data_IF_407372988087
#
_entry.id   IF_407372988087
#
_cell.length_a   1.000
_cell.length_b   1.000
_cell.length_c   1.000
_cell.angle_alpha   90.00
_cell.angle_beta   90.00
_cell.angle_gamma   90.00
#
_symmetry.space_group_name_H-M   'P 1'
#
loop_
_entity.id
_entity.type
_entity.pdbx_description
1 polymer ?
#
# COMPACT_ATOMS: atom_id res chain seq x y z
N UNK A 1 16.15 8.93 -5.03
CA UNK A 1 15.47 9.73 -3.60
C UNK A 1 14.46 10.79 -3.71
N UNK A 2 13.32 10.27 -4.76
CA UNK A 2 12.75 11.43 -5.29
C UNK A 2 11.98 12.32 -4.04
N UNK A 3 12.33 13.28 -3.78
CA UNK A 3 11.91 14.12 -2.26
C UNK A 3 10.51 13.94 -3.03
N UNK A 4 9.46 13.78 -1.77
CA UNK A 4 7.68 14.57 -1.83
C UNK A 4 7.88 15.92 -1.98
N UNK A 5 6.40 16.27 -2.75
CA UNK A 5 6.91 17.74 -2.97
C UNK A 5 6.58 18.48 -1.73
N UNK A 6 6.80 19.58 -0.96
CA UNK A 6 6.91 19.66 0.43
C UNK A 6 8.26 19.49 1.25
N UNK A 7 8.46 20.52 2.31
CA UNK A 7 9.41 20.05 3.49
C UNK A 7 9.10 19.04 4.50
N UNK A 8 8.58 17.85 3.79
CA UNK A 8 8.31 17.21 4.71
C UNK A 8 9.44 16.24 5.32
N UNK A 9 9.47 15.53 6.88
CA UNK A 9 9.94 15.22 7.67
C UNK A 9 10.67 13.90 6.89
N UNK A 10 11.26 13.40 7.01
CA UNK A 10 11.60 11.89 6.22
C UNK A 10 11.87 10.51 7.41
N UNK A 11 11.03 11.09 8.53
CA UNK A 11 10.94 10.38 9.93
C UNK A 11 10.63 8.58 9.62
N UNK A 12 11.69 7.25 9.72
CA UNK A 12 11.12 5.89 9.64
C UNK A 12 11.02 5.67 8.26
N UNK A 13 11.82 6.43 7.33
CA UNK A 13 12.54 6.48 6.39
C UNK A 13 13.65 4.85 6.71
N UNK A 14 14.31 3.57 6.29
CA UNK A 14 14.88 3.26 6.28
C UNK A 14 15.84 3.65 5.74
N UNK A 15 17.49 2.75 6.41
CA UNK A 15 18.77 3.31 6.43
C UNK A 15 19.10 2.39 4.78
N UNK A 16 19.27 2.34 3.91
CA UNK A 16 19.56 1.88 2.81
C UNK A 16 21.20 1.80 2.23
N UNK A 17 21.80 1.00 2.76
CA UNK A 17 23.09 1.14 2.72
C UNK A 17 23.80 1.08 1.04
N UNK A 18 23.28 0.62 0.44
CA UNK A 18 22.94 0.62 -1.21
C UNK A 18 22.04 0.80 -1.90
N UNK A 19 22.75 2.21 -2.50
CA UNK A 19 22.05 2.62 -3.04
C UNK A 19 21.92 2.86 -4.90
N UNK A 20 22.80 1.46 -5.51
CA UNK A 20 22.62 0.88 -6.83
C UNK A 20 21.64 -0.32 -6.77
N UNK A 21 21.92 -0.53 -5.37
CA UNK A 21 20.52 -2.12 -5.48
C UNK A 21 19.54 -1.41 -5.28
N UNK A 22 19.29 -0.37 -4.45
CA UNK A 22 17.44 0.59 -4.18
C UNK A 22 17.09 1.42 -5.51
N UNK A 23 18.12 1.38 -6.57
CA UNK A 23 17.36 2.29 -7.77
C UNK A 23 17.04 1.01 -8.61
N UNK A 24 18.01 0.10 -8.85
CA UNK A 24 17.44 -1.50 -9.21
C UNK A 24 16.58 -2.14 -9.00
N UNK A 25 15.95 -2.10 -7.88
CA UNK A 25 14.85 -3.11 -6.79
C UNK A 25 13.73 -1.80 -7.19
N UNK A 26 13.92 -0.74 -7.28
CA UNK A 26 12.93 0.45 -7.99
C UNK A 26 12.21 0.40 -8.93
N UNK A 27 13.44 0.37 -10.23
CA UNK A 27 13.19 -0.05 -11.56
C UNK A 27 12.30 -1.50 -12.01
N UNK A 28 12.72 -2.22 -11.24
CA UNK A 28 11.91 -3.64 -11.76
C UNK A 28 10.78 -3.36 -11.01
N UNK A 29 10.52 -2.99 -9.90
CA UNK A 29 8.88 -2.58 -9.08
C UNK A 29 8.38 -1.82 -10.35
N UNK A 30 9.21 -0.93 -10.71
CA UNK A 30 7.95 0.43 -12.16
C UNK A 30 7.63 -0.78 -12.93
N UNK A 31 8.04 -1.87 -13.48
CA UNK A 31 7.76 -2.10 -14.22
C UNK A 31 6.70 -3.50 -14.16
N UNK A 32 6.01 -3.96 -12.90
CA UNK A 32 5.02 -5.04 -12.27
C UNK A 32 3.42 -4.05 -12.39
N UNK A 33 2.64 -5.36 -12.79
CA UNK A 33 1.59 -4.66 -12.90
C UNK A 33 1.19 -3.66 -11.61
N UNK A 34 -0.18 -2.89 -11.80
CA UNK A 34 -0.31 -2.40 -10.45
C UNK A 34 -1.41 -3.61 -9.93
N UNK A 35 -1.17 -3.94 -8.68
CA UNK A 35 -2.21 -3.99 -7.52
C UNK A 35 -3.80 -3.82 -7.23
N UNK A 36 -4.00 -2.98 -7.95
CA UNK A 36 -5.39 -2.40 -8.18
C UNK A 36 -5.57 -1.67 -9.19
N UNK A 37 -6.77 -1.16 -9.93
CA UNK A 37 -7.04 -0.68 -11.13
C UNK A 37 -7.84 0.58 -10.72
N UNK A 38 -7.95 2.07 -11.44
CA UNK A 38 -8.98 3.31 -11.31
C UNK A 38 -9.68 3.21 -11.13
N UNK A 39 -10.56 2.32 -11.20
CA UNK A 39 -11.92 1.76 -11.24
C UNK A 39 -12.55 1.42 -10.19
N UNK A 40 -11.62 0.53 -9.33
CA UNK A 40 -11.72 -0.11 -7.94
C UNK A 40 -11.38 0.98 -6.90
N UNK A 41 -10.51 2.21 -7.08
CA UNK A 41 -10.56 3.38 -6.31
C UNK A 41 -11.49 3.91 -6.63
N UNK A 42 -12.13 4.59 -7.52
CA UNK A 42 -13.12 5.26 -7.77
C UNK A 42 -14.44 5.08 -7.13
N UNK A 43 -14.85 3.66 -6.98
CA UNK A 43 -15.52 2.88 -6.23
C UNK A 43 -15.48 2.66 -4.60
N UNK A 44 -14.09 2.52 -4.25
CA UNK A 44 -13.87 2.73 -2.77
C UNK A 44 -14.20 3.84 -2.82
N UNK A 45 -13.70 5.32 -3.23
CA UNK A 45 -14.30 6.92 -2.89
C UNK A 45 -15.32 7.25 -2.76
N UNK A 46 -16.24 6.47 -3.51
CA UNK A 46 -17.75 7.05 -3.41
C UNK A 46 -18.20 6.10 -2.06
N UNK A 47 -17.68 4.75 -1.78
CA UNK A 47 -18.32 4.63 -0.63
C UNK A 47 -18.00 5.15 0.87
N UNK A 48 -16.37 5.90 0.37
CA UNK A 48 -15.93 6.65 1.70
C UNK A 48 -16.91 7.92 1.49
N UNK A 49 -16.95 8.22 0.54
CA UNK A 49 -18.34 9.89 0.44
C UNK A 49 -19.53 9.29 1.01
N UNK A 50 -20.17 8.49 1.34
CA UNK A 50 -21.39 7.71 1.44
C UNK A 50 -21.34 7.41 3.04
N UNK A 51 -19.97 7.25 3.73
CA UNK A 51 -19.44 6.89 5.08
C UNK A 51 -19.81 8.65 5.63
N UNK A 52 -18.74 9.42 4.96
CA UNK A 52 -18.49 10.87 5.48
C UNK A 52 -19.96 11.60 5.12
N UNK A 53 -21.00 10.68 4.09
CA UNK A 53 -22.42 11.54 4.62
C UNK A 53 -23.12 11.09 6.14
N UNK A 54 -23.12 10.06 6.59
CA UNK A 54 -23.02 9.56 7.64
C UNK A 54 -24.32 8.22 7.02
N UNK A 55 -23.83 8.14 5.68
CA UNK A 55 -24.85 7.00 5.04
C UNK A 55 -24.64 5.52 5.06
N UNK A 56 -23.14 5.40 5.66
CA UNK A 56 -23.06 4.06 5.83
C UNK A 56 -21.80 4.22 6.81
N UNK A 57 -20.95 2.89 7.68
CA UNK A 57 -19.89 3.31 8.50
C UNK A 57 -18.59 2.09 7.61
N UNK A 58 -17.16 2.53 8.11
CA UNK A 58 -16.19 2.05 7.92
C UNK A 58 -15.38 0.69 8.94
N UNK A 59 -15.84 -0.46 8.74
CA UNK A 59 -14.76 -1.36 9.44
C UNK A 59 -13.25 -1.32 8.81
N UNK A 60 -12.45 -1.33 9.32
CA UNK A 60 -11.19 -1.43 8.86
C UNK A 60 -10.34 -2.35 10.42
N UNK A 61 -9.97 -3.74 9.29
CA UNK A 61 -9.10 -4.84 10.67
C UNK A 61 -8.15 -5.47 9.76
N UNK A 62 -7.08 -6.22 10.40
CA UNK A 62 -6.10 -6.67 9.84
C UNK A 62 -4.67 -6.87 10.84
N UNK A 63 -3.94 -7.47 10.16
CA UNK A 63 -2.47 -7.32 10.54
C UNK A 63 -1.88 -6.56 11.42
N UNK A 64 -1.01 -6.38 12.58
CA UNK A 64 -0.72 -5.19 13.14
C UNK A 64 1.18 -5.06 11.99
N UNK A 65 1.84 -6.24 11.56
CA UNK A 65 2.43 -6.13 10.89
C UNK A 65 2.34 -7.92 10.04
N UNK A 66 1.79 -7.54 8.51
CA UNK A 66 2.11 -8.49 7.84
C UNK A 66 3.72 -9.42 7.48
N UNK A 67 3.55 -10.76 8.16
CA UNK A 67 5.01 -11.66 7.86
C UNK A 67 4.90 -12.55 6.56
N UNK A 68 5.88 -12.42 5.43
CA UNK A 68 5.78 -13.16 4.35
C UNK A 68 6.15 -14.45 4.80
N UNK A 69 6.43 -14.93 5.67
CA UNK A 69 6.60 -16.27 6.29
C UNK A 69 5.15 -16.87 6.71
N UNK A 70 4.39 -15.96 6.91
CA UNK A 70 3.08 -16.52 7.31
C UNK A 70 1.85 -16.82 5.80
N UNK A 71 2.79 -15.94 4.61
CA UNK A 71 1.53 -15.93 3.41
C UNK A 71 1.68 -17.20 2.77
N UNK A 72 0.66 -18.14 4.11
CA UNK A 72 0.27 -19.40 3.11
C UNK A 72 -1.32 -19.30 3.05
N UNK A 73 -1.52 -20.29 2.09
CA UNK A 73 -3.00 -20.07 1.07
C UNK A 73 -4.52 -20.43 2.69
N UNK A 74 -4.03 -21.11 3.55
CA UNK A 74 -4.49 -21.25 4.68
C UNK A 74 -4.99 -20.39 5.69
N UNK A 75 -4.11 -18.83 5.62
CA UNK A 75 -4.48 -17.74 6.64
C UNK A 75 -5.50 -17.03 5.71
N UNK A 76 -5.12 -16.90 4.67
CA UNK A 76 -6.33 -16.33 3.78
C UNK A 76 -8.01 -16.78 3.10
N UNK A 77 -8.31 -17.93 3.91
CA UNK A 77 -9.38 -18.85 3.83
C UNK A 77 -9.73 -19.34 2.17
N UNK A 78 -8.81 -19.40 1.48
CA UNK A 78 -8.70 -20.08 0.28
C UNK A 78 -8.37 -21.26 -0.06
N UNK A 79 -9.75 -22.14 -0.05
CA UNK A 79 -9.15 -23.59 -0.27
C UNK A 79 -8.51 -23.67 -1.21
#
# INVERSE_FOLDING_TARGET
MTSFPGNKSNWQQPFWSDKDMLALVISELDTLPELLSFEEISEFNKALAAVYAGKAMIFQAGDCAERIANLTRYMYGKN
#
